data_IF_283919186029
#
_entry.id   IF_283919186029
#
_cell.length_a   1.000
_cell.length_b   1.000
_cell.length_c   1.000
_cell.angle_alpha   90.00
_cell.angle_beta   90.00
_cell.angle_gamma   90.00
#
_symmetry.space_group_name_H-M   'P 1'
#
loop_
_entity.id
_entity.type
_entity.pdbx_description
1 polymer ?
#
# COMPACT_ATOMS: atom_id res chain seq x y z
N UNK A 1 5.52 55.73 46.03
CA UNK A 1 5.49 56.04 45.00
C UNK A 1 6.42 56.36 43.71
N UNK A 2 6.35 55.36 42.89
CA UNK A 2 7.11 55.26 41.61
C UNK A 2 6.87 53.88 41.07
N UNK A 3 6.81 54.24 40.08
CA UNK A 3 6.61 52.71 38.88
C UNK A 3 7.85 52.48 38.21
N UNK A 4 8.21 51.56 37.89
CA UNK A 4 9.11 50.94 36.28
C UNK A 4 8.84 49.80 36.39
N UNK A 5 8.31 48.75 35.63
CA UNK A 5 8.35 48.57 34.20
C UNK A 5 9.39 47.23 34.39
N UNK A 6 9.24 46.20 33.82
CA UNK A 6 8.73 46.28 32.12
C UNK A 6 8.26 44.78 31.86
N UNK A 7 7.15 44.23 31.74
CA UNK A 7 6.83 43.16 31.30
C UNK A 7 7.65 42.97 29.80
N UNK A 8 8.51 41.36 30.03
CA UNK A 8 8.78 41.14 28.62
C UNK A 8 7.61 40.45 28.10
N UNK A 9 6.88 41.14 27.29
CA UNK A 9 5.90 40.43 26.23
C UNK A 9 6.82 39.31 25.52
N UNK A 10 6.44 38.39 25.86
CA UNK A 10 7.35 36.82 24.53
C UNK A 10 6.27 37.04 23.48
N UNK A 11 7.02 37.61 22.87
CA UNK A 11 6.01 37.89 21.39
C UNK A 11 6.22 36.47 20.72
N UNK A 12 5.46 35.28 21.02
CA UNK A 12 6.04 34.13 20.10
C UNK A 12 5.21 33.86 18.72
N UNK A 13 5.29 34.33 17.35
CA UNK A 13 5.25 34.32 16.00
C UNK A 13 4.22 33.18 16.41
N UNK A 14 3.48 33.21 16.01
CA UNK A 14 2.61 31.93 15.64
C UNK A 14 3.06 31.20 14.62
N UNK A 15 3.13 29.79 14.86
CA UNK A 15 3.20 28.91 13.75
C UNK A 15 1.92 28.93 12.60
N UNK A 16 1.59 29.38 11.90
CA UNK A 16 0.84 29.60 10.83
C UNK A 16 0.69 29.90 9.60
N UNK A 17 1.94 28.48 9.21
CA UNK A 17 2.37 28.04 8.11
C UNK A 17 2.64 26.54 7.64
N UNK A 18 2.64 25.66 9.24
CA UNK A 18 3.43 24.49 9.21
C UNK A 18 2.18 23.44 8.94
N UNK A 19 0.92 23.26 8.93
CA UNK A 19 0.07 22.34 9.24
C UNK A 19 -0.01 21.76 7.37
N UNK A 20 -0.44 23.23 6.40
CA UNK A 20 -0.14 22.83 5.10
C UNK A 20 0.84 22.54 4.74
N UNK A 21 1.45 22.87 4.70
CA UNK A 21 3.04 22.87 4.20
C UNK A 21 3.47 21.15 4.90
N UNK A 22 3.21 20.71 5.29
CA UNK A 22 3.52 19.41 6.01
C UNK A 22 2.72 18.56 6.08
N UNK A 23 1.38 18.75 5.37
CA UNK A 23 0.18 17.71 4.92
C UNK A 23 0.75 17.78 3.35
N UNK A 24 1.38 18.79 2.57
CA UNK A 24 1.61 18.80 1.20
C UNK A 24 2.87 18.11 1.55
N UNK A 25 4.07 17.47 2.33
CA UNK A 25 5.12 16.97 1.92
C UNK A 25 4.60 15.70 1.87
N UNK A 26 3.44 15.54 3.19
CA UNK A 26 3.41 13.65 3.18
C UNK A 26 2.25 13.30 1.82
N UNK A 27 1.46 14.56 1.59
CA UNK A 27 0.30 13.67 0.62
C UNK A 27 1.73 13.75 -0.54
N UNK A 28 2.46 14.29 -1.38
CA UNK A 28 3.22 14.81 -2.44
C UNK A 28 4.91 12.77 -1.85
N UNK A 29 5.25 12.65 -1.03
CA UNK A 29 5.55 11.45 -0.58
C UNK A 29 4.73 10.48 -0.77
N UNK A 30 3.08 10.46 -0.49
CA UNK A 30 2.07 9.20 -0.28
C UNK A 30 2.12 8.77 -2.02
N UNK A 31 2.19 10.13 -2.57
CA UNK A 31 2.07 9.86 -4.12
C UNK A 31 3.06 9.22 -5.11
N UNK A 32 4.27 9.79 -4.54
CA UNK A 32 5.44 8.82 -4.82
C UNK A 32 5.83 7.50 -4.89
N UNK A 33 4.78 6.88 -3.14
CA UNK A 33 4.87 5.82 -3.31
C UNK A 33 3.64 4.98 -3.68
N UNK A 34 2.60 5.50 -4.02
CA UNK A 34 1.74 5.24 -4.76
C UNK A 34 2.38 4.66 -6.43
N UNK A 35 3.18 5.81 -6.69
CA UNK A 35 3.71 5.41 -8.10
C UNK A 35 4.60 4.20 -8.28
N UNK A 36 5.32 3.85 -7.46
CA UNK A 36 6.18 2.62 -7.10
C UNK A 36 5.67 1.26 -6.92
N UNK A 37 4.49 1.33 -6.19
CA UNK A 37 3.45 0.56 -6.38
C UNK A 37 2.78 -0.06 -7.25
N UNK A 38 2.48 0.86 -8.22
CA UNK A 38 1.85 1.09 -9.92
C UNK A 38 2.86 -0.01 -10.47
N UNK A 39 4.35 0.89 -10.55
CA UNK A 39 5.69 0.69 -11.42
C UNK A 39 6.18 -1.14 -11.28
N UNK A 40 6.01 -1.34 -9.68
CA UNK A 40 6.05 -2.43 -9.31
C UNK A 40 5.02 -3.73 -9.58
N UNK A 41 3.78 -3.20 -9.70
CA UNK A 41 2.52 -4.69 -10.14
C UNK A 41 2.79 -5.18 -11.37
N UNK A 42 3.33 -4.65 -12.84
CA UNK A 42 4.00 -5.55 -13.66
C UNK A 42 4.84 -6.83 -12.95
N UNK A 43 5.89 -6.68 -12.35
CA UNK A 43 6.52 -7.47 -11.53
C UNK A 43 6.44 -8.93 -10.34
N UNK A 44 5.32 -8.06 -10.01
CA UNK A 44 4.35 -8.84 -8.80
C UNK A 44 3.32 -9.57 -9.72
N UNK A 45 2.80 -8.76 -10.82
CA UNK A 45 2.01 -10.21 -11.78
C UNK A 45 2.99 -10.89 -12.27
N UNK A 46 4.36 -10.63 -12.60
CA UNK A 46 5.01 -11.78 -13.41
C UNK A 46 5.25 -12.63 -12.34
N UNK A 47 5.91 -12.25 -10.93
CA UNK A 47 5.79 -13.38 -9.95
C UNK A 47 4.88 -14.40 -9.76
N UNK A 48 3.97 -13.64 -9.46
CA UNK A 48 2.35 -14.96 -9.35
C UNK A 48 2.30 -15.31 -10.28
N UNK A 49 2.29 -15.32 -11.52
CA UNK A 49 1.90 -15.63 -12.87
C UNK A 49 2.68 -17.27 -12.82
N UNK A 50 4.40 -16.87 -12.83
CA UNK A 50 5.08 -17.90 -12.35
C UNK A 50 5.18 -18.64 -11.53
N UNK A 51 4.95 -18.67 -10.33
CA UNK A 51 4.92 -19.36 -9.36
C UNK A 51 3.52 -20.27 -9.14
N UNK A 52 2.49 -19.37 -9.88
CA UNK A 52 1.14 -20.11 -9.37
C UNK A 52 0.57 -20.82 -11.12
N UNK A 53 1.81 -21.01 -11.84
CA UNK A 53 2.38 -22.17 -13.29
C UNK A 53 2.66 -23.21 -12.32
N UNK A 54 3.94 -22.77 -11.74
CA UNK A 54 5.05 -23.99 -11.30
C UNK A 54 4.18 -24.25 -9.61
N UNK A 55 2.78 -24.27 -9.18
CA UNK A 55 2.35 -24.82 -8.16
C UNK A 55 3.05 -24.41 -7.00
N UNK A 56 3.60 -23.08 -6.58
CA UNK A 56 4.64 -23.05 -5.94
C UNK A 56 3.52 -21.87 -4.83
N UNK A 57 2.58 -22.48 -4.40
CA UNK A 57 1.46 -21.98 -3.44
C UNK A 57 2.10 -21.20 -2.23
N UNK A 58 3.04 -21.57 -1.28
CA UNK A 58 3.82 -20.71 -0.77
C UNK A 58 4.61 -19.39 -0.95
N UNK A 59 5.00 -19.40 -2.07
CA UNK A 59 5.62 -17.84 -2.74
C UNK A 59 4.29 -17.25 -3.69
N UNK A 60 3.18 -17.84 -4.34
CA UNK A 60 2.42 -17.32 -4.44
C UNK A 60 1.48 -16.67 -3.31
N UNK A 61 1.34 -17.21 -1.63
CA UNK A 61 0.73 -16.64 -1.16
C UNK A 61 1.65 -15.64 -0.33
N UNK A 62 2.80 -15.55 -0.20
CA UNK A 62 3.99 -14.68 0.47
C UNK A 62 3.64 -13.23 -0.14
N UNK A 63 3.39 -13.75 -1.51
CA UNK A 63 3.55 -12.24 -2.50
C UNK A 63 2.14 -11.62 -2.36
N UNK A 64 1.48 -12.33 -2.42
CA UNK A 64 -0.35 -11.96 -1.65
C UNK A 64 -0.52 -11.57 -0.65
N UNK A 65 -0.11 -11.87 0.48
CA UNK A 65 0.07 -11.22 1.55
C UNK A 65 0.70 -9.85 1.54
N UNK A 66 1.64 -9.58 1.16
CA UNK A 66 2.19 -8.37 0.97
C UNK A 66 1.87 -7.53 0.30
N UNK A 67 1.18 -8.01 -1.20
CA UNK A 67 0.18 -7.55 -2.12
C UNK A 67 -1.37 -6.65 -1.04
N UNK A 68 -1.70 -7.57 -0.48
CA UNK A 68 -2.82 -7.77 0.74
C UNK A 68 -2.69 -5.70 1.14
N UNK A 69 -1.91 -6.02 1.91
CA UNK A 69 -1.21 -4.73 2.54
C UNK A 69 -1.14 -3.50 1.82
N UNK A 70 0.00 -3.54 0.86
CA UNK A 70 0.19 -2.36 0.56
C UNK A 70 -0.65 -2.00 -0.33
N UNK A 71 -1.36 -2.92 -1.33
CA UNK A 71 -2.90 -2.27 -2.11
C UNK A 71 -3.68 -1.68 -1.21
N UNK A 72 -4.35 -1.55 -0.08
CA UNK A 72 -4.93 -1.24 0.65
C UNK A 72 -5.02 -0.15 1.19
N UNK A 73 -3.70 -0.25 1.54
CA UNK A 73 -2.77 1.60 1.80
C UNK A 73 -3.11 2.69 0.90
N UNK A 74 -2.85 2.18 -0.60
CA UNK A 74 -2.62 2.79 -1.63
C UNK A 74 -3.77 2.86 -2.45
N UNK A 75 -5.38 2.33 -1.63
CA UNK A 75 -6.68 2.81 -2.13
C UNK A 75 -6.92 1.77 -3.51
N UNK A 76 -6.24 0.35 -3.27
CA UNK A 76 -6.86 -0.73 -4.19
C UNK A 76 -7.52 -1.84 -3.13
N UNK A 77 -8.71 -1.77 -2.79
CA UNK A 77 -9.42 -2.66 -2.23
C UNK A 77 -9.65 -3.59 -3.04
N UNK A 78 -9.94 -3.86 -4.37
CA UNK A 78 -10.43 -5.20 -4.76
C UNK A 78 -9.26 -5.85 -5.11
N UNK A 79 -7.60 -4.85 -5.37
CA UNK A 79 -6.49 -6.25 -5.26
C UNK A 79 -6.21 -6.51 -3.50
N UNK A 80 -6.38 -5.80 -2.73
CA UNK A 80 -6.32 -6.81 -1.41
C UNK A 80 -7.31 -7.46 -1.43
N UNK A 81 -8.22 -7.25 -2.18
CA UNK A 81 -9.66 -8.63 -1.44
C UNK A 81 -8.67 -9.97 -2.58
N UNK A 82 -8.50 -9.72 -3.68
CA UNK A 82 -8.56 -10.76 -4.35
C UNK A 82 -7.07 -10.85 -4.11
N UNK A 83 -5.98 -10.55 -3.74
CA UNK A 83 -5.09 -11.30 -3.03
C UNK A 83 -5.05 -12.07 -1.57
N UNK A 84 -6.23 -11.85 -0.90
CA UNK A 84 -6.48 -11.98 0.35
C UNK A 84 -7.55 -13.37 0.08
N UNK A 85 -8.16 -13.48 -0.80
CA UNK A 85 -8.86 -15.12 -1.69
C UNK A 85 -7.73 -15.87 -1.57
N UNK A 86 -6.65 -15.81 -2.27
CA UNK A 86 -5.56 -16.55 -2.86
C UNK A 86 -4.57 -16.86 -1.32
N UNK A 87 -4.50 -15.47 -0.41
CA UNK A 87 -4.14 -16.36 0.88
C UNK A 87 -5.01 -17.42 1.47
N UNK A 88 -6.64 -16.99 1.51
CA UNK A 88 -7.27 -18.16 2.03
C UNK A 88 -7.04 -19.20 1.83
N UNK A 89 -7.11 -19.13 0.27
CA UNK A 89 -7.45 -20.21 -0.77
C UNK A 89 -6.37 -21.49 -0.27
N UNK A 90 -4.97 -20.79 -0.15
CA UNK A 90 -3.87 -21.61 0.50
C UNK A 90 -4.25 -22.07 1.84
N UNK A 91 -4.33 -21.09 2.46
CA UNK A 91 -4.32 -21.71 3.69
C UNK A 91 -5.12 -22.96 4.47
N UNK A 92 -6.57 -22.79 3.86
CA UNK A 92 -7.66 -23.64 3.82
C UNK A 92 -7.08 -25.07 3.13
N UNK A 93 -5.85 -24.86 2.32
CA UNK A 93 -5.67 -26.03 1.58
C UNK A 93 -6.87 -26.77 0.63
N UNK A 94 -7.21 -25.35 -0.21
CA UNK A 94 -8.51 -25.71 -1.57
C UNK A 94 -7.73 -26.40 -2.22
N UNK A 95 -8.20 -27.49 -3.18
CA UNK A 95 -8.13 -27.79 -4.24
C UNK A 95 -7.07 -26.98 -5.65
N UNK A 96 -6.02 -26.48 -5.59
CA UNK A 96 -5.14 -26.36 -6.28
C UNK A 96 -5.78 -25.60 -7.59
N UNK A 97 -6.79 -25.62 -8.21
CA UNK A 97 -7.53 -25.10 -8.74
C UNK A 97 -8.07 -23.81 -8.54
N UNK A 98 -8.63 -23.32 -7.20
CA UNK A 98 -9.33 -22.39 -6.98
C UNK A 98 -7.72 -21.26 -6.66
N UNK A 99 -6.98 -21.60 -5.48
CA UNK A 99 -6.11 -20.51 -5.77
C UNK A 99 -5.01 -20.56 -7.10
N UNK A 100 -5.04 -21.56 -7.76
CA UNK A 100 -5.02 -21.29 -9.40
C UNK A 100 -5.67 -19.72 -10.22
N UNK A 101 -7.15 -19.82 -9.85
CA UNK A 101 -8.03 -19.19 -10.49
C UNK A 101 -7.63 -17.92 -10.25
N UNK A 102 -8.11 -17.81 -8.99
CA UNK A 102 -7.60 -16.52 -7.74
C UNK A 102 -6.37 -15.59 -8.19
N UNK A 103 -4.89 -16.81 -8.08
CA UNK A 103 -3.88 -15.86 -9.05
C UNK A 103 -3.98 -15.02 -10.33
N UNK A 104 -4.80 -15.77 -11.58
CA UNK A 104 -4.50 -15.49 -12.72
C UNK A 104 -5.18 -14.10 -12.27
N UNK A 105 -6.55 -14.15 -12.00
CA UNK A 105 -7.48 -12.80 -11.74
C UNK A 105 -6.91 -11.69 -11.40
N UNK A 106 -6.23 -11.68 -10.24
CA UNK A 106 -5.09 -11.24 -9.74
C UNK A 106 -4.28 -10.30 -10.97
N UNK A 107 -3.39 -11.45 -11.71
CA UNK A 107 -2.74 -10.92 -12.38
C UNK A 107 -3.10 -10.28 -13.44
N UNK A 108 -4.16 -10.04 -14.18
CA UNK A 108 -4.65 -9.23 -14.78
C UNK A 108 -5.49 -8.07 -13.81
N UNK A 109 -5.46 -8.42 -13.06
CA UNK A 109 -5.99 -6.72 -12.04
C UNK A 109 -4.58 -6.13 -12.02
N UNK A 110 -3.41 -6.67 -11.84
CA UNK A 110 -2.51 -6.08 -11.16
C UNK A 110 -1.45 -5.27 -12.99
N UNK A 111 -2.29 -6.28 -14.26
CA UNK A 111 -1.85 -5.47 -15.58
C UNK A 111 -2.15 -4.76 -15.86
N UNK A 112 -3.38 -3.88 -15.20
CA UNK A 112 -4.40 -2.94 -15.40
C UNK A 112 -3.57 -2.04 -15.07
N UNK A 113 -3.07 -1.94 -13.88
CA UNK A 113 -2.18 -1.05 -13.24
C UNK A 113 -0.64 -0.15 -13.98
N UNK A 114 0.05 -1.13 -14.41
CA UNK A 114 1.45 -1.04 -15.13
C UNK A 114 0.76 -0.48 -16.57
#
# INVERSE_FOLDING_TARGET
MLCAGQALRSDRPGRRGSRTAEMTDFAERFELLRRRFVERAGEDADAIESAARATDWTVVRDIAHSLSGRAGMFGFPALSDAARMIETAVDRGDPTQAPRAASFALVSDLRKLA
#
